data_IF_402335438668
#
_entry.id   IF_402335438668
#
_cell.length_a   1.000
_cell.length_b   1.000
_cell.length_c   1.000
_cell.angle_alpha   90.00
_cell.angle_beta   90.00
_cell.angle_gamma   90.00
#
_symmetry.space_group_name_H-M   'P 1'
#
loop_
_entity.id
_entity.type
_entity.pdbx_description
1 polymer ?
#
# COMPACT_ATOMS: atom_id res chain seq x y z
N UNK A 1 -4.78 25.05 40.41
CA UNK A 1 -4.10 23.72 39.96
C UNK A 1 -5.06 23.94 38.47
N UNK A 2 -4.43 24.72 37.08
CA UNK A 2 -5.19 25.32 36.28
C UNK A 2 -4.58 24.65 34.89
N UNK A 3 -3.29 23.86 35.53
CA UNK A 3 -2.37 23.54 33.90
C UNK A 3 -3.04 23.30 33.00
N UNK A 4 -4.16 22.36 33.18
CA UNK A 4 -5.16 21.65 31.70
C UNK A 4 -5.59 22.45 30.95
N UNK A 5 -5.97 23.92 32.05
CA UNK A 5 -6.85 24.94 31.70
C UNK A 5 -5.79 26.10 30.63
N UNK A 6 -4.89 26.14 31.40
CA UNK A 6 -4.00 26.46 31.04
C UNK A 6 -3.16 26.34 29.34
N UNK A 7 -3.25 24.94 29.15
CA UNK A 7 -2.72 24.38 27.79
C UNK A 7 -3.95 24.69 26.52
N UNK A 8 -4.74 24.12 27.43
CA UNK A 8 -6.27 24.27 26.09
C UNK A 8 -6.40 25.92 25.99
N UNK A 9 -6.43 26.51 26.94
CA UNK A 9 -6.17 28.42 26.86
C UNK A 9 -5.09 28.64 25.56
N UNK A 10 -3.70 28.20 25.68
CA UNK A 10 -2.89 28.65 24.78
C UNK A 10 -2.89 28.16 23.78
N UNK A 11 -3.43 26.53 23.13
CA UNK A 11 -3.52 26.02 22.18
C UNK A 11 -4.82 26.92 21.72
N UNK A 12 -6.32 27.00 22.22
CA UNK A 12 -7.38 27.69 21.92
C UNK A 12 -7.40 29.48 21.09
N UNK A 13 -6.17 30.00 21.89
CA UNK A 13 -5.45 31.16 21.37
C UNK A 13 -4.64 31.04 20.04
N UNK A 14 -3.95 30.14 20.11
CA UNK A 14 -3.20 29.40 18.67
C UNK A 14 -4.12 28.79 17.61
N UNK A 15 -5.31 28.38 17.65
CA UNK A 15 -6.44 28.10 16.93
C UNK A 15 -6.63 29.01 16.47
N UNK A 16 -7.46 30.39 17.07
CA UNK A 16 -8.28 31.70 16.57
C UNK A 16 -7.30 32.71 15.86
N UNK A 17 -6.05 32.21 15.83
CA UNK A 17 -5.04 33.36 14.53
C UNK A 17 -5.07 32.69 13.38
N UNK A 18 -5.22 31.22 13.48
CA UNK A 18 -5.73 30.42 12.23
C UNK A 18 -6.11 31.29 10.80
N UNK A 19 -7.81 31.93 11.52
CA UNK A 19 -8.68 32.03 10.37
C UNK A 19 -8.52 33.57 10.41
N UNK A 20 -7.53 34.42 11.01
CA UNK A 20 -6.64 35.63 10.97
C UNK A 20 -5.46 35.35 9.14
N UNK A 21 -4.86 34.18 9.09
CA UNK A 21 -4.09 34.55 8.14
C UNK A 21 -4.47 33.06 6.93
N UNK A 22 -5.84 33.32 6.92
CA UNK A 22 -6.51 32.31 5.72
C UNK A 22 -5.51 31.36 4.43
N UNK A 23 -4.99 32.56 3.97
CA UNK A 23 -4.21 32.14 2.41
C UNK A 23 -3.32 31.35 3.32
N UNK A 24 -1.88 31.52 4.02
CA UNK A 24 -1.24 31.08 4.77
C UNK A 24 -1.02 29.71 5.24
N UNK A 25 -2.83 29.36 6.10
CA UNK A 25 -2.77 28.38 6.58
C UNK A 25 -3.40 27.35 5.48
N UNK A 26 -3.91 27.21 4.04
CA UNK A 26 -4.41 26.56 3.52
C UNK A 26 -3.28 26.60 2.99
N UNK A 27 -2.46 26.94 2.33
CA UNK A 27 -1.10 26.64 1.21
C UNK A 27 -0.87 25.36 2.22
N UNK A 28 -0.14 25.96 3.41
CA UNK A 28 0.64 25.20 4.19
C UNK A 28 -0.64 23.32 4.59
N UNK A 29 -1.77 23.48 4.65
CA UNK A 29 -2.50 22.64 4.93
C UNK A 29 -2.24 21.60 3.36
N UNK A 30 -2.84 22.30 2.74
CA UNK A 30 -2.85 21.51 0.92
C UNK A 30 -1.01 20.78 0.61
N UNK A 31 0.02 21.64 0.77
CA UNK A 31 1.48 21.26 1.00
C UNK A 31 1.36 19.82 1.83
N UNK A 32 1.16 19.73 3.04
CA UNK A 32 1.20 18.40 3.74
C UNK A 32 0.33 17.50 3.26
N UNK A 33 -1.36 17.68 3.13
CA UNK A 33 -2.00 16.87 2.19
C UNK A 33 -1.47 16.22 0.87
N UNK A 34 -0.82 17.06 0.49
CA UNK A 34 -0.22 15.98 -0.88
C UNK A 34 1.01 15.39 -0.31
N UNK A 35 1.60 15.28 0.66
CA UNK A 35 3.14 14.74 0.79
C UNK A 35 2.49 13.42 1.23
N UNK A 36 1.39 13.85 2.62
CA UNK A 36 0.55 12.78 3.10
C UNK A 36 0.22 11.78 1.83
N UNK A 37 -0.78 11.95 0.89
CA UNK A 37 -0.98 11.32 -0.33
C UNK A 37 -0.12 10.45 -1.06
N UNK A 38 1.05 11.25 -1.63
CA UNK A 38 2.10 10.46 -2.13
C UNK A 38 2.90 9.64 -1.05
N UNK A 39 2.32 9.23 0.28
CA UNK A 39 3.14 8.11 0.78
C UNK A 39 2.05 7.31 1.24
N UNK A 40 0.98 7.20 1.36
CA UNK A 40 -0.05 6.44 1.42
C UNK A 40 -0.15 5.80 0.34
N UNK A 41 0.11 6.54 -0.58
CA UNK A 41 -0.26 5.98 -2.34
C UNK A 41 0.66 4.68 -2.01
N UNK A 42 2.35 5.04 -2.09
CA UNK A 42 3.05 4.28 -2.11
C UNK A 42 2.84 3.47 -1.62
N UNK A 43 2.69 3.09 0.10
CA UNK A 43 2.67 2.05 0.64
C UNK A 43 1.29 1.45 0.14
N UNK A 44 0.48 1.62 -0.54
CA UNK A 44 -0.75 1.01 -0.56
C UNK A 44 -0.82 0.27 -1.61
N UNK A 45 0.43 0.72 -2.67
CA UNK A 45 1.11 -0.10 -4.25
C UNK A 45 1.67 -1.21 -3.37
N UNK A 46 2.69 -1.02 -2.31
CA UNK A 46 3.16 -2.07 -1.79
C UNK A 46 2.85 -3.04 -0.97
N UNK A 47 1.78 -3.03 -0.70
CA UNK A 47 0.43 -3.38 0.23
C UNK A 47 -0.54 -4.30 -1.04
N UNK A 48 -0.67 -3.74 -1.90
CA UNK A 48 -1.47 -3.93 -3.24
C UNK A 48 -0.66 -5.25 -3.73
N UNK A 49 0.65 -5.02 -4.12
CA UNK A 49 1.53 -6.15 -4.73
C UNK A 49 1.95 -7.13 -3.51
N UNK A 50 2.33 -6.97 -1.79
CA UNK A 50 2.36 -7.61 -1.28
C UNK A 50 1.03 -8.96 -0.95
N UNK A 51 -0.29 -8.50 -1.35
CA UNK A 51 -1.64 -8.93 -1.42
C UNK A 51 -1.48 -10.00 -2.48
N UNK A 52 -1.30 -9.49 -3.83
CA UNK A 52 -1.31 -10.23 -5.04
C UNK A 52 -0.04 -11.66 -4.85
N UNK A 53 1.00 -11.48 -4.20
CA UNK A 53 1.45 -12.16 -4.07
C UNK A 53 1.59 -13.46 -3.30
N UNK A 54 0.42 -12.65 -2.13
CA UNK A 54 0.30 -13.64 -1.53
C UNK A 54 -0.93 -14.73 -1.45
N UNK A 55 -1.99 -13.91 -2.23
CA UNK A 55 -3.43 -15.09 -2.60
C UNK A 55 -3.01 -16.10 -3.74
N UNK A 56 -3.07 -16.72 -3.24
CA UNK A 56 -2.79 -18.38 -3.38
C UNK A 56 -3.42 -19.07 -4.92
N UNK A 57 -2.81 -19.95 -5.50
CA UNK A 57 -3.81 -19.92 -6.55
C UNK A 57 -5.34 -21.18 -5.93
N UNK A 58 -6.31 -21.81 -6.44
CA UNK A 58 -7.22 -21.79 -6.30
C UNK A 58 -7.12 -22.91 -5.89
N UNK A 59 -7.99 -23.37 -4.55
CA UNK A 59 -7.65 -24.54 -3.79
C UNK A 59 -8.01 -25.90 -4.58
N UNK A 60 -8.87 -25.83 -5.71
CA UNK A 60 -9.29 -27.23 -6.70
C UNK A 60 -7.88 -27.41 -7.59
N UNK A 61 -7.42 -26.59 -7.78
CA UNK A 61 -6.51 -26.37 -9.01
C UNK A 61 -5.58 -27.45 -8.89
N UNK A 62 -4.85 -28.21 -9.14
CA UNK A 62 -3.22 -28.70 -8.72
C UNK A 62 -2.32 -28.74 -10.17
N UNK A 63 -1.37 -28.54 -10.16
CA UNK A 63 -0.44 -27.99 -11.41
C UNK A 63 0.72 -28.92 -11.28
N UNK A 64 0.67 -30.14 -12.27
CA UNK A 64 1.35 -31.22 -12.64
C UNK A 64 2.81 -30.28 -13.25
N UNK A 65 4.18 -30.81 -12.58
CA UNK A 65 5.03 -30.27 -13.29
C UNK A 65 5.66 -31.69 -13.90
N UNK A 66 6.32 -31.63 -15.21
CA UNK A 66 7.29 -32.34 -15.32
C UNK A 66 8.20 -33.18 -14.51
N UNK A 67 8.55 -34.45 -14.40
CA UNK A 67 9.60 -35.03 -13.60
C UNK A 67 10.88 -33.76 -14.43
N UNK A 68 11.57 -33.64 -12.67
CA UNK A 68 12.69 -32.85 -13.05
C UNK A 68 12.51 -31.31 -13.42
N UNK A 69 11.43 -30.94 -13.68
CA UNK A 69 11.29 -29.43 -14.33
C UNK A 69 11.15 -28.24 -12.93
N UNK A 70 12.13 -27.46 -12.80
CA UNK A 70 12.05 -26.59 -11.23
C UNK A 70 10.99 -25.61 -11.32
N UNK A 71 10.39 -24.98 -12.49
CA UNK A 71 9.05 -24.19 -12.23
C UNK A 71 8.62 -24.67 -13.90
N UNK A 72 7.19 -24.00 -13.86
CA UNK A 72 6.12 -24.03 -15.06
C UNK A 72 7.05 -23.50 -16.47
N UNK A 73 7.47 -22.70 -16.48
CA UNK A 73 8.29 -22.44 -17.83
C UNK A 73 9.34 -23.34 -18.21
N UNK A 74 9.97 -24.00 -17.62
CA UNK A 74 11.16 -25.29 -17.81
C UNK A 74 10.35 -26.28 -17.97
N UNK A 75 9.00 -26.38 -17.55
CA UNK A 75 8.24 -27.91 -17.42
C UNK A 75 7.45 -27.99 -19.02
N UNK A 76 8.27 -27.47 -19.78
CA UNK A 76 8.01 -28.32 -21.57
C UNK A 76 7.78 -29.70 -21.82
N UNK A 77 6.83 -30.62 -22.69
CA UNK A 77 6.48 -31.56 -23.01
C UNK A 77 6.54 -31.08 -24.31
N UNK A 78 8.12 -32.03 -24.71
CA UNK A 78 8.22 -31.84 -26.48
C UNK A 78 7.47 -33.31 -27.19
N UNK A 79 7.48 -33.19 -28.40
CA UNK A 79 6.28 -34.39 -29.03
C UNK A 79 7.07 -35.85 -29.42
N UNK A 80 7.99 -35.72 -28.94
CA UNK A 80 8.70 -37.43 -28.68
C UNK A 80 8.61 -37.86 -26.90
N UNK A 81 8.53 -36.90 -26.11
CA UNK A 81 8.09 -37.39 -24.57
C UNK A 81 7.06 -37.58 -24.52
N UNK A 82 5.52 -36.91 -25.38
CA UNK A 82 4.38 -36.82 -25.48
C UNK A 82 3.74 -38.27 -25.77
N UNK A 83 4.67 -38.84 -27.30
CA UNK A 83 4.11 -39.38 -28.03
C UNK A 83 3.69 -41.18 -27.59
N UNK A 84 2.67 -41.41 -27.13
CA UNK A 84 2.18 -42.89 -26.85
C UNK A 84 1.51 -43.37 -28.01
N UNK A 85 2.08 -44.56 -28.37
CA UNK A 85 1.97 -45.69 -29.85
C UNK A 85 1.40 -44.58 -30.90
#
# INVERSE_FOLDING_TARGET
MNWLSQIASVTLFGLRTIPERKGSAFTAAVGIAGVVAVLVGVLSIAEGFRAAMTIKGADDVVIVLRSSADNEMTSGLSRDEARLI
#
